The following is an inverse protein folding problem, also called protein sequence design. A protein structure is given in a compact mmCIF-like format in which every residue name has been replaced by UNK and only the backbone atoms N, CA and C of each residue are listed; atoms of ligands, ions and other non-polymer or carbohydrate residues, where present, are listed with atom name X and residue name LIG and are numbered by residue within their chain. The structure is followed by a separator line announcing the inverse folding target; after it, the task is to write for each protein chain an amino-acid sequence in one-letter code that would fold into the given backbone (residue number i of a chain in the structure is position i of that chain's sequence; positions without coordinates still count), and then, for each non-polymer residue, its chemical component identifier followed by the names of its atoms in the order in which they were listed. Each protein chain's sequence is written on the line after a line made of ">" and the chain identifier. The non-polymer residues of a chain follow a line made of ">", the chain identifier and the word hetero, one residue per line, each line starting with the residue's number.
data_IF_461823448643
#
_entry.id   IF_461823448643
#
_cell.length_a   1.000
_cell.length_b   1.000
_cell.length_c   1.000
_cell.angle_alpha   90.00
_cell.angle_beta   90.00
_cell.angle_gamma   90.00
#
_symmetry.space_group_name_H-M   'P 1'
#
loop_
_entity.id
_entity.type
_entity.pdbx_description
1 polymer ?
#
# COMPACT_ATOMS: atom_id res chain seq x y z
N UNK A 1 -31.26 4.23 14.57
CA UNK A 1 -30.12 3.39 14.48
C UNK A 1 -29.99 2.14 14.15
N UNK A 2 -30.81 1.06 14.29
CA UNK A 2 -30.62 -0.04 13.83
C UNK A 2 -30.96 -0.66 12.58
N UNK A 3 -31.65 0.34 11.45
CA UNK A 3 -31.96 0.04 10.02
C UNK A 3 -30.63 0.63 9.24
N UNK A 4 -29.40 1.38 9.92
CA UNK A 4 -28.72 2.19 9.23
C UNK A 4 -27.79 1.31 9.70
N UNK A 5 -27.62 0.58 10.84
CA UNK A 5 -26.47 -0.68 11.09
C UNK A 5 -26.60 -1.46 10.66
N UNK A 6 -27.74 -2.27 10.13
CA UNK A 6 -27.80 -3.45 9.03
C UNK A 6 -27.77 -3.18 7.67
N UNK A 7 -28.10 -1.61 7.39
CA UNK A 7 -27.53 -1.26 5.93
C UNK A 7 -26.34 -1.52 6.09
N UNK A 8 -25.57 -1.08 7.01
CA UNK A 8 -23.79 -0.81 7.00
C UNK A 8 -23.14 -2.20 6.78
N UNK A 9 -24.13 -3.14 7.56
CA UNK A 9 -23.66 -4.82 7.77
C UNK A 9 -23.57 -5.23 6.56
N UNK A 10 -24.85 -5.18 5.74
CA UNK A 10 -25.22 -5.60 4.60
C UNK A 10 -24.71 -5.41 3.04
N UNK A 11 -24.29 -3.80 3.27
CA UNK A 11 -22.91 -3.41 2.44
C UNK A 11 -22.07 -4.45 2.64
N UNK A 12 -21.50 -4.30 4.16
CA UNK A 12 -19.95 -4.88 4.39
C UNK A 12 -19.57 -6.41 3.93
N UNK A 13 -21.01 -6.91 4.02
CA UNK A 13 -21.40 -8.28 3.94
C UNK A 13 -21.08 -9.08 2.08
N UNK A 14 -21.42 -7.73 1.52
CA UNK A 14 -21.83 -7.96 0.17
C UNK A 14 -20.22 -7.17 -0.68
N UNK A 15 -19.48 -6.36 -0.02
CA UNK A 15 -18.25 -5.85 -0.51
C UNK A 15 -17.40 -6.86 -0.07
N UNK A 16 -16.24 -6.63 -1.10
CA UNK A 16 -14.75 -7.55 -0.64
C UNK A 16 -13.92 -6.67 0.64
N UNK A 17 -14.83 -5.64 0.50
CA UNK A 17 -13.28 -4.72 1.75
C UNK A 17 -13.64 -5.55 3.41
N UNK A 18 -14.50 -6.56 3.64
CA UNK A 18 -13.48 -7.30 4.81
C UNK A 18 -12.22 -8.31 4.34
N UNK A 19 -12.10 -8.70 3.38
CA UNK A 19 -10.81 -9.28 2.76
C UNK A 19 -9.96 -8.45 2.52
N UNK A 20 -10.28 -7.17 2.13
CA UNK A 20 -9.03 -6.01 2.51
C UNK A 20 -8.40 -5.52 3.74
N UNK A 21 -9.58 -5.56 4.89
CA UNK A 21 -9.64 -5.13 6.07
C UNK A 21 -8.74 -6.59 6.87
N UNK A 22 -9.28 -7.55 6.54
CA UNK A 22 -8.59 -9.01 6.80
C UNK A 22 -6.90 -8.62 6.83
N UNK A 23 -6.68 -8.49 5.32
CA UNK A 23 -5.59 -8.36 4.87
C UNK A 23 -4.44 -7.69 5.52
N UNK A 24 -4.99 -6.26 5.46
CA UNK A 24 -4.39 -5.35 6.67
C UNK A 24 -4.43 -5.16 7.61
N UNK A 25 -4.79 -6.30 8.46
CA UNK A 25 -5.00 -6.43 10.32
C UNK A 25 -3.31 -7.46 10.29
N UNK A 26 -3.60 -8.13 9.32
CA UNK A 26 -2.09 -9.33 8.71
C UNK A 26 -0.87 -8.37 8.76
N UNK A 27 -0.60 -7.38 7.91
CA UNK A 27 0.32 -6.67 7.48
C UNK A 27 0.53 -6.20 8.99
N UNK A 28 -0.29 -5.20 9.62
CA UNK A 28 -0.05 -4.78 10.72
C UNK A 28 0.52 -5.62 11.84
N UNK A 29 0.32 -6.99 12.04
CA UNK A 29 0.43 -7.68 13.48
C UNK A 29 1.97 -7.89 12.85
N UNK A 30 2.40 -8.44 11.67
CA UNK A 30 4.21 -9.15 11.14
C UNK A 30 4.61 -7.59 10.81
N UNK A 31 4.38 -6.87 10.43
CA UNK A 31 5.50 -5.68 9.94
C UNK A 31 4.95 -3.99 10.58
N UNK A 32 3.78 -4.37 11.52
CA UNK A 32 3.38 -2.79 12.00
C UNK A 32 2.88 -2.19 11.11
N UNK A 33 2.94 -2.63 10.03
CA UNK A 33 2.39 -1.01 9.17
C UNK A 33 1.31 -1.70 8.02
N UNK A 34 -0.14 -0.79 7.54
CA UNK A 34 -0.70 -0.88 6.65
C UNK A 34 -1.35 0.18 5.90
N UNK A 35 -1.13 0.76 4.61
CA UNK A 35 -2.07 1.47 3.90
C UNK A 35 -3.20 0.74 3.26
N UNK A 36 -4.10 1.77 3.87
CA UNK A 36 -5.47 1.44 3.23
C UNK A 36 -6.42 2.18 2.22
N UNK A 37 -6.09 2.30 1.00
CA UNK A 37 -7.07 3.49 -0.37
C UNK A 37 -8.47 3.28 -0.20
N UNK A 38 -9.34 4.60 0.59
CA UNK A 38 -10.66 4.14 -0.09
C UNK A 38 -11.36 4.78 -1.12
N UNK A 39 -11.52 3.66 -2.22
CA UNK A 39 -11.56 3.96 -3.60
C UNK A 39 -13.14 4.11 -3.61
N UNK A 40 -13.80 4.71 -4.71
CA UNK A 40 -15.14 4.44 -5.05
C UNK A 40 -15.65 3.33 -4.80
N UNK A 41 -14.74 2.08 -5.50
CA UNK A 41 -15.43 0.86 -5.60
C UNK A 41 -14.97 -0.01 -4.84
N UNK A 42 -14.90 0.45 -3.46
CA UNK A 42 -14.22 -0.59 -2.26
C UNK A 42 -12.68 -0.02 -1.66
N UNK A 43 -12.59 -0.57 -0.75
CA UNK A 43 -10.89 -0.24 0.14
C UNK A 43 -9.79 -1.30 -0.99
N UNK A 44 -8.81 -0.81 -1.10
CA UNK A 44 -7.68 -1.45 -1.27
C UNK A 44 -6.31 -1.21 -0.12
N UNK A 45 -5.90 -2.13 -0.50
CA UNK A 45 -4.62 -2.75 0.35
C UNK A 45 -3.39 -2.51 -0.36
N UNK A 46 -2.46 -1.67 0.44
CA UNK A 46 -0.38 -1.30 -0.44
C UNK A 46 -0.08 -2.82 0.91
N UNK A 47 1.12 -3.72 0.37
CA UNK A 47 1.75 -4.20 1.34
C UNK A 47 2.64 -3.16 1.62
N UNK A 48 3.39 -2.76 2.92
CA UNK A 48 4.40 -2.16 3.11
C UNK A 48 5.86 -2.07 2.14
N UNK A 49 6.19 -2.85 1.02
CA UNK A 49 6.84 -3.06 0.36
C UNK A 49 6.15 -2.05 -1.30
N UNK A 50 4.86 -1.62 -1.42
CA UNK A 50 4.73 -1.20 -2.53
C UNK A 50 4.40 0.30 -2.22
N UNK A 51 4.61 1.00 -1.15
CA UNK A 51 5.11 2.51 -0.55
C UNK A 51 5.58 2.66 0.26
N UNK A 52 5.88 3.84 0.47
CA UNK A 52 6.64 4.87 1.48
C UNK A 52 5.68 6.01 1.79
N UNK A 53 6.25 6.39 3.06
CA UNK A 53 5.13 7.62 4.03
C UNK A 53 6.27 8.35 4.61
N UNK A 54 6.37 9.40 4.64
CA UNK A 54 7.06 10.79 5.13
C UNK A 54 5.71 11.24 6.21
N UNK A 55 6.40 11.60 7.71
CA UNK A 55 5.97 12.02 8.72
C UNK A 55 6.83 13.30 9.03
N UNK A 56 5.36 14.32 9.80
CA UNK A 56 5.95 15.45 10.58
C UNK A 56 6.83 14.87 12.01
N UNK A 57 6.96 15.71 12.91
CA UNK A 57 7.82 15.61 14.03
C UNK A 57 7.15 15.06 15.10
N UNK A 58 5.42 15.32 14.58
CA UNK A 58 4.15 15.16 15.48
C UNK A 58 3.80 13.52 15.04
N UNK A 59 4.20 12.96 14.44
CA UNK A 59 4.18 11.80 13.64
C UNK A 59 2.18 11.66 12.55
N UNK A 60 2.37 13.01 12.26
CA UNK A 60 1.38 13.15 10.95
C UNK A 60 1.91 13.15 9.44
N UNK A 61 1.20 12.42 8.69
CA UNK A 61 1.70 11.96 7.90
C UNK A 61 1.36 13.20 6.59
N UNK A 62 2.46 13.33 5.96
CA UNK A 62 2.96 14.76 5.32
C UNK A 62 3.00 14.48 3.23
N UNK A 63 3.54 13.03 3.47
CA UNK A 63 3.95 12.62 2.02
C UNK A 63 3.12 10.98 1.59
N UNK A 64 2.91 10.53 0.83
CA UNK A 64 3.02 8.91 1.10
C UNK A 64 3.25 9.15 -0.84
N UNK A 65 3.87 7.76 -1.26
CA UNK A 65 4.01 6.96 -2.33
C UNK A 65 3.81 5.78 -2.63
N UNK A 66 2.92 5.45 -3.30
CA UNK A 66 2.19 4.19 -4.17
C UNK A 66 2.50 3.61 -4.95
N UNK A 67 3.18 2.61 -5.10
CA UNK A 67 4.34 1.97 -6.48
C UNK A 67 2.96 0.52 -6.79
N UNK A 68 2.86 0.78 -8.25
CA UNK A 68 1.25 -0.48 -8.44
C UNK A 68 2.41 -0.89 -9.92
N UNK A 69 1.62 -2.24 -10.39
CA UNK A 69 2.22 -2.93 -11.46
C UNK A 69 0.70 -2.62 -12.20
N UNK A 70 0.91 -2.05 -13.69
CA UNK A 70 -0.56 -1.85 -14.13
C UNK A 70 0.36 -2.12 -15.99
N UNK A 71 -1.05 -2.94 -16.59
CA UNK A 71 -0.38 -3.09 -17.94
C UNK A 71 -0.60 -1.67 -18.58
N UNK A 72 0.10 -1.66 -19.38
CA UNK A 72 0.05 -0.27 -20.19
C UNK A 72 -1.37 -0.22 -21.05
N UNK A 73 -1.50 -1.58 -21.48
CA UNK A 73 -3.01 -1.09 -22.21
C UNK A 73 -3.81 -0.93 -21.35
N UNK A 74 -4.05 -1.10 -20.16
CA UNK A 74 -5.16 -1.04 -19.32
C UNK A 74 -4.97 1.05 -19.48
N UNK A 75 -3.62 1.24 -19.61
CA UNK A 75 -3.55 2.73 -19.67
C UNK A 75 -3.75 3.39 -20.65
N UNK A 76 -4.03 2.69 -21.42
CA UNK A 76 -3.91 3.26 -22.82
C UNK A 76 -2.88 4.00 -23.34
N UNK A 77 -1.51 3.16 -22.64
CA UNK A 77 -0.37 3.55 -23.29
C UNK A 77 0.38 2.62 -24.55
N UNK A 78 0.67 2.93 -25.06
CA UNK A 78 1.34 2.38 -26.45
C UNK A 78 2.55 1.80 -25.28
N UNK A 79 3.24 0.31 -25.70
CA UNK A 79 4.33 -0.74 -25.55
C UNK A 79 5.44 0.17 -25.73
N UNK A 80 6.35 0.16 -24.96
CA UNK A 80 7.80 0.22 -25.57
C UNK A 80 8.41 -0.02 -26.39
N UNK A 81 8.98 0.67 -27.36
CA UNK A 81 9.42 -0.25 -28.53
C UNK A 81 10.55 -0.98 -28.24
N UNK A 82 9.99 -1.90 -28.42
CA UNK A 82 10.91 -3.67 -28.08
C UNK A 82 12.55 -3.29 -28.45
N UNK A 83 13.46 -2.72 -28.03
CA UNK A 83 14.58 -2.60 -28.71
C UNK A 83 15.74 -3.39 -28.83
N UNK A 84 15.48 -5.01 -28.08
CA UNK A 84 16.44 -6.16 -28.59
C UNK A 84 15.17 -7.57 -28.18
N UNK A 85 15.37 -8.16 -29.51
CA UNK A 85 14.49 -9.20 -29.38
C UNK A 85 15.73 -10.23 -28.34
N UNK A 86 14.60 -11.33 -27.69
CA UNK A 86 15.65 -11.91 -26.64
C UNK A 86 16.31 -13.22 -26.99
N UNK A 87 17.15 -13.27 -26.00
CA UNK A 87 18.00 -14.57 -26.40
C UNK A 87 17.16 -15.71 -27.87
N UNK A 88 16.24 -15.70 -27.76
CA UNK A 88 15.12 -17.23 -28.34
C UNK A 88 15.03 -16.50 -30.04
N UNK A 89 15.14 -15.00 -30.12
CA UNK A 89 14.34 -13.99 -31.29
C UNK A 89 12.96 -13.84 -31.35
N UNK A 90 12.50 -14.08 -30.22
CA UNK A 90 10.84 -13.79 -29.76
C UNK A 90 10.69 -12.34 -29.49
N UNK A 91 9.99 -10.94 -29.55
CA UNK A 91 10.06 -9.86 -29.27
C UNK A 91 8.87 -10.28 -27.99
N UNK A 92 9.94 -10.57 -26.71
CA UNK A 92 9.02 -10.76 -25.82
C UNK A 92 8.10 -10.00 -24.99
N UNK A 93 6.67 -10.21 -25.07
CA UNK A 93 5.88 -9.41 -24.05
C UNK A 93 5.77 -8.90 -23.06
N UNK A 94 7.21 -8.92 -22.48
CA UNK A 94 7.91 -8.75 -21.11
C UNK A 94 7.76 -7.40 -20.59
N UNK A 95 7.41 -6.66 -21.39
CA UNK A 95 6.80 -4.69 -21.09
C UNK A 95 5.75 -4.62 -21.62
N UNK A 96 4.27 -5.34 -20.83
CA UNK A 96 3.30 -4.88 -21.66
C UNK A 96 2.84 -4.11 -19.71
N UNK A 97 3.55 -4.01 -18.42
CA UNK A 97 3.37 -3.87 -17.49
C UNK A 97 4.49 -2.30 -17.64
N UNK A 98 3.24 -1.16 -16.58
CA UNK A 98 3.96 0.28 -16.16
C UNK A 98 4.26 0.10 -15.23
N UNK A 99 5.29 0.61 -13.87
CA UNK A 99 5.28 0.91 -13.05
C UNK A 99 4.38 2.25 -12.63
N UNK A 100 3.10 2.42 -12.27
CA UNK A 100 2.53 3.53 -11.97
C UNK A 100 2.79 3.55 -10.44
N UNK A 101 3.04 4.92 -10.56
CA UNK A 101 3.55 6.00 -9.19
C UNK A 101 2.29 6.72 -8.94
N UNK A 102 1.42 6.59 -7.97
CA UNK A 102 0.76 7.41 -6.91
C UNK A 102 1.31 8.46 -5.95
N UNK A 103 1.74 9.89 -6.38
CA UNK A 103 2.37 10.53 -5.42
C UNK A 103 1.38 11.66 -4.59
N UNK A 104 0.82 11.15 -3.36
CA UNK A 104 0.18 12.24 -2.30
C UNK A 104 0.73 13.00 -1.72
N UNK A 105 0.49 14.28 -1.92
CA UNK A 105 0.81 15.92 -0.78
C UNK A 105 0.00 16.05 -0.40
N UNK A 106 0.33 16.37 1.09
CA UNK A 106 -0.59 17.43 1.44
C UNK A 106 -0.07 18.76 1.45
N UNK A 107 -0.55 19.84 0.91
CA UNK A 107 -0.55 21.17 0.47
C UNK A 107 -0.44 21.73 1.87
N UNK A 108 0.53 22.72 2.41
CA UNK A 108 0.68 23.42 3.71
C UNK A 108 -0.29 25.14 3.46
N UNK A 109 -0.15 25.34 1.54
CA UNK A 109 -0.57 26.21 1.56
C UNK A 109 -2.17 25.93 1.60
N UNK A 110 -2.76 25.27 1.21
CA UNK A 110 -4.38 24.89 1.29
C UNK A 110 -4.97 24.07 2.22
N UNK A 111 -3.78 23.45 2.72
CA UNK A 111 -4.54 22.64 4.12
C UNK A 111 -5.11 21.02 3.42
N UNK A 112 -5.25 20.93 1.66
CA UNK A 112 -5.70 20.03 1.43
C UNK A 112 -4.79 18.82 0.74
N UNK A 113 -5.25 17.49 0.93
CA UNK A 113 -4.53 16.39 0.10
C UNK A 113 -4.73 16.60 -0.94
N UNK A 114 -3.37 16.48 -2.11
CA UNK A 114 -3.42 16.31 -3.54
C UNK A 114 -2.71 15.15 -3.99
N UNK A 115 -3.11 14.19 -4.85
CA UNK A 115 -2.41 13.46 -5.77
C UNK A 115 -2.66 13.07 -6.96
N UNK A 116 -1.74 12.30 -7.93
CA UNK A 116 -1.44 12.19 -9.22
C UNK A 116 -0.98 11.13 -9.23
N UNK A 117 -0.89 10.69 -10.39
CA UNK A 117 -0.44 9.29 -11.09
C UNK A 117 1.03 10.02 -12.14
N UNK A 118 1.78 8.71 -11.57
CA UNK A 118 2.69 9.31 -12.74
C UNK A 118 3.37 7.68 -13.48
N UNK A 119 3.38 7.38 -14.99
CA UNK A 119 4.33 6.70 -15.51
C UNK A 119 5.21 7.04 -16.60
N UNK A 120 6.74 6.43 -16.39
CA UNK A 120 8.01 6.92 -17.36
C UNK A 120 7.83 8.52 -17.08
N UNK A 121 8.21 8.82 -15.84
CA UNK A 121 7.91 10.16 -15.33
C UNK A 121 7.25 11.02 -15.73
N UNK A 122 6.24 10.92 -16.81
CA UNK A 122 5.28 11.29 -17.14
C UNK A 122 3.95 11.39 -16.12
N UNK A 123 3.41 12.96 -15.77
CA UNK A 123 2.17 12.82 -14.81
C UNK A 123 0.59 12.24 -15.96
N UNK A 124 0.23 11.20 -15.59
CA UNK A 124 -0.99 10.74 -16.44
C UNK A 124 -2.60 11.58 -16.11
N UNK A 125 -2.85 12.23 -17.06
CA UNK A 125 -3.65 12.75 -17.53
C UNK A 125 -4.90 12.30 -17.14
N UNK A 126 -6.02 13.37 -16.13
CA UNK A 126 -7.05 13.04 -15.66
C UNK A 126 -6.63 12.35 -14.07
N UNK A 127 -5.62 11.99 -13.69
CA UNK A 127 -4.91 11.57 -12.34
C UNK A 127 -5.23 12.13 -11.54
N UNK A 128 -5.35 13.32 -11.21
CA UNK A 128 -4.98 14.48 -10.40
C UNK A 128 -6.48 14.64 -9.36
N UNK A 129 -6.29 14.18 -7.88
CA UNK A 129 -7.18 15.00 -7.20
C UNK A 129 -7.02 15.17 -6.27
N UNK A 130 -8.04 15.61 -5.21
CA UNK A 130 -7.91 16.66 -4.12
C UNK A 130 -9.41 15.91 -2.67
N UNK A 131 -8.73 16.02 -1.92
CA UNK A 131 -9.45 16.06 -0.64
C UNK A 131 -8.86 16.68 0.46
N UNK A 132 -10.11 17.57 1.45
CA UNK A 132 -9.73 18.15 2.51
C UNK A 132 -9.13 17.16 3.35
N UNK A 133 -8.52 17.90 4.38
CA UNK A 133 -6.64 17.69 5.49
C UNK A 133 -7.71 16.27 6.22
N UNK A 134 -9.17 16.74 6.65
CA UNK A 134 -10.44 15.47 7.88
C UNK A 134 -10.64 14.67 7.14
N UNK A 135 -10.63 14.18 5.68
CA UNK A 135 -11.53 13.14 4.30
C UNK A 135 -10.24 12.77 3.42
N UNK A 136 -9.59 12.90 4.16
CA UNK A 136 -8.43 11.90 3.24
C UNK A 136 -9.24 10.50 2.84
N UNK A 137 -9.16 10.46 1.74
CA UNK A 137 -9.02 8.77 1.36
C UNK A 137 -8.23 7.67 1.25
N UNK A 138 -6.75 8.05 2.09
CA UNK A 138 -5.29 7.67 1.97
C UNK A 138 -5.39 7.27 3.92
N UNK A 139 -5.97 6.00 4.42
CA UNK A 139 -5.51 5.45 5.50
C UNK A 139 -4.15 4.89 5.98
N UNK A 140 -2.75 5.72 6.92
CA UNK A 140 -1.52 5.53 6.95
C UNK A 140 -1.78 4.37 8.05
N UNK A 141 -1.88 3.34 8.63
CA UNK A 141 -1.69 2.92 9.74
C UNK A 141 -0.10 2.16 10.53
N UNK A 142 -0.44 2.29 11.67
CA UNK A 142 1.01 1.80 12.25
C UNK A 142 0.02 0.75 13.64
N UNK A 143 1.16 0.23 14.05
CA UNK A 143 0.27 -1.11 15.27
C UNK A 143 1.45 -0.53 16.26
N UNK A 144 2.71 -0.33 16.64
CA UNK A 144 3.66 0.10 17.61
C UNK A 144 4.23 1.39 17.18
N UNK A 145 4.11 2.70 17.71
CA UNK A 145 4.51 3.83 17.15
C UNK A 145 5.77 3.91 18.16
N UNK A 146 6.93 4.33 17.19
CA UNK A 146 7.94 4.26 18.08
C UNK A 146 8.05 6.45 17.71
N UNK A 147 8.70 7.18 18.62
CA UNK A 147 8.81 8.62 18.49
C UNK A 147 9.98 8.59 17.58
N UNK A 148 9.64 9.49 16.55
CA UNK A 148 10.41 10.50 15.55
C UNK A 148 11.01 9.28 14.51
N UNK A 149 10.13 7.73 14.31
CA UNK A 149 10.00 7.06 13.48
C UNK A 149 8.71 7.20 12.40
N UNK A 150 8.73 7.07 10.74
CA UNK A 150 8.07 7.05 10.07
C UNK A 150 6.57 6.05 9.68
N UNK A 151 7.55 4.86 10.26
CA UNK A 151 6.76 3.48 10.33
C UNK A 151 6.78 3.47 11.81
N UNK A 152 5.56 1.94 12.01
CA UNK A 152 5.54 1.57 12.82
C UNK A 152 6.31 -0.20 13.39
N UNK A 153 6.10 -1.17 14.26
CA UNK A 153 6.83 -2.01 14.47
C UNK A 153 5.88 -2.71 14.34
N UNK A 154 5.64 -4.05 14.41
CA UNK A 154 5.02 -5.63 14.07
C UNK A 154 5.29 -6.50 15.33
N UNK A 155 4.31 -6.61 15.94
CA UNK A 155 4.88 -7.75 17.17
C UNK A 155 6.11 -9.04 16.72
N UNK A 156 5.99 -9.72 15.16
CA UNK A 156 6.39 -10.29 14.54
C UNK A 156 8.39 -9.93 14.76
N UNK A 157 8.17 -8.34 14.93
CA UNK A 157 9.98 -7.78 14.65
C UNK A 157 10.15 -7.77 16.31
N UNK A 158 9.50 -7.07 16.58
CA UNK A 158 9.39 -7.36 18.32
C UNK A 158 10.31 -8.35 19.12
N UNK A 159 9.32 -9.82 18.10
CA UNK A 159 10.11 -10.79 19.16
C UNK A 159 10.43 -12.05 18.20
N UNK A 160 11.13 -11.51 17.10
CA UNK A 160 12.26 -12.46 15.96
C UNK A 160 13.04 -13.22 16.75
N UNK A 161 13.63 -11.80 17.58
CA UNK A 161 15.07 -12.90 18.14
C UNK A 161 14.51 -13.92 19.43
N UNK A 162 13.26 -13.83 20.05
CA UNK A 162 12.52 -15.27 20.71
C UNK A 162 12.03 -16.42 19.69
N UNK A 163 12.08 -16.34 18.56
CA UNK A 163 11.16 -17.11 17.89
C UNK A 163 12.50 -17.61 17.12
N UNK A 164 13.67 -17.09 16.87
CA UNK A 164 14.58 -17.81 16.53
C UNK A 164 15.03 -18.35 17.04
N UNK A 165 15.37 -18.25 18.38
CA UNK A 165 15.51 -19.00 19.83
C UNK A 165 14.86 -20.29 20.12
N UNK A 166 13.34 -20.23 19.82
CA UNK A 166 12.45 -21.40 19.72
C UNK A 166 12.85 -22.46 18.43
N UNK A 167 13.22 -21.44 17.46
CA UNK A 167 13.53 -22.92 16.28
C UNK A 167 14.59 -23.53 16.35
N UNK A 168 15.97 -22.71 17.26
CA UNK A 168 16.78 -23.71 17.50
C UNK A 168 16.95 -24.85 18.51
N UNK A 169 15.81 -24.49 19.46
CA UNK A 169 15.25 -25.54 20.56
C UNK A 169 15.00 -26.89 19.31
N UNK A 170 14.13 -26.89 18.30
CA UNK A 170 13.09 -27.68 18.04
C UNK A 170 13.83 -28.46 17.35
N UNK A 171 15.10 -27.46 16.26
CA UNK A 171 16.04 -28.33 15.62
C UNK A 171 17.21 -29.19 15.93
N UNK A 172 17.33 -29.23 17.52
CA UNK A 172 18.53 -29.66 18.63
C UNK A 172 17.50 -31.55 18.55
N UNK A 173 18.04 -32.18 18.08
CA UNK A 173 17.84 -33.56 19.01
C UNK A 173 18.26 -33.22 19.60
N UNK A 174 17.61 -33.53 21.19
CA UNK A 174 18.41 -34.21 22.24
C UNK A 174 19.40 -35.93 22.23
N UNK A 175 20.22 -35.32 21.90
CA UNK A 175 21.54 -36.49 22.03
C UNK A 175 20.84 -37.46 23.61
N UNK A 176 21.02 -38.44 23.58
CA UNK A 176 20.69 -39.31 24.62
C UNK A 176 22.43 -39.36 25.14
#
# INVERSE_FOLDING_TARGET
>A
FSKIERLIMDYIAASSDRVVVHQAFKHLIVSGNALIFMAKDGLKHYPLNRYVVERDGNGNVIEIITKEMVSRKVLGLTPPPSEEPNANGDYGVDGDDAEVYTCVKLDESSGNWRWHQEVDDMILEGSQSTAPKNASPWLVLRFNTVDGEDYGRGRVEEFIGDLRLSLIHISEPTRP
#
